data_IF_393540210512
#
_entry.id   IF_393540210512
#
_cell.length_a   1.000
_cell.length_b   1.000
_cell.length_c   1.000
_cell.angle_alpha   90.00
_cell.angle_beta   90.00
_cell.angle_gamma   90.00
#
_symmetry.space_group_name_H-M   'P 1'
#
loop_
_entity.id
_entity.type
_entity.pdbx_description
1 polymer ?
#
# COMPACT_ATOMS: atom_id res chain seq x y z
N UNK A 1 -25.47 10.95 11.62
CA UNK A 1 -24.42 10.65 12.49
C UNK A 1 -23.19 9.78 11.80
N UNK A 2 -24.12 8.47 10.92
CA UNK A 2 -23.44 7.30 10.28
C UNK A 2 -22.25 7.62 8.97
N UNK A 3 -22.63 8.90 8.55
CA UNK A 3 -21.72 9.48 7.52
C UNK A 3 -20.39 10.05 8.05
N UNK A 4 -20.21 10.80 9.36
CA UNK A 4 -19.22 11.19 10.01
C UNK A 4 -18.04 10.02 10.57
N UNK A 5 -18.82 8.92 11.48
CA UNK A 5 -18.34 7.68 11.48
C UNK A 5 -17.27 7.33 10.47
N UNK A 6 -17.89 6.90 9.46
CA UNK A 6 -17.22 6.33 8.41
C UNK A 6 -16.05 7.89 8.25
N UNK A 7 -16.05 8.44 7.81
CA UNK A 7 -15.45 9.28 7.52
C UNK A 7 -14.11 9.52 8.40
N UNK A 8 -14.36 9.56 9.61
CA UNK A 8 -13.22 9.05 10.82
C UNK A 8 -12.37 7.57 10.58
N UNK A 9 -13.16 6.84 10.37
CA UNK A 9 -12.78 5.25 10.34
C UNK A 9 -12.39 5.68 8.86
N UNK A 10 -12.20 5.98 8.12
CA UNK A 10 -11.33 6.27 6.75
C UNK A 10 -10.16 6.90 7.31
N UNK A 11 -10.31 7.98 7.67
CA UNK A 11 -8.95 8.68 7.78
C UNK A 11 -8.09 7.98 9.24
N UNK A 12 -8.16 7.28 10.06
CA UNK A 12 -7.81 6.62 10.82
C UNK A 12 -7.26 5.57 10.12
N UNK A 13 -7.82 4.81 9.18
CA UNK A 13 -7.56 3.37 8.46
C UNK A 13 -6.33 3.75 7.59
N UNK A 14 -6.62 5.10 7.17
CA UNK A 14 -5.22 5.50 6.46
C UNK A 14 -3.97 5.73 7.05
N UNK A 15 -3.85 6.44 8.21
CA UNK A 15 -3.09 6.54 9.15
C UNK A 15 -2.21 5.18 9.47
N UNK A 16 -3.45 4.37 9.92
CA UNK A 16 -2.58 2.84 10.31
C UNK A 16 -1.72 2.36 8.99
N UNK A 17 -2.43 2.55 7.91
CA UNK A 17 -1.99 2.33 6.45
C UNK A 17 -0.24 2.49 6.08
N UNK A 18 -0.64 4.02 6.22
CA UNK A 18 0.82 4.68 6.01
C UNK A 18 2.36 4.19 7.16
N UNK A 19 1.37 4.17 7.88
CA UNK A 19 2.78 3.64 9.33
C UNK A 19 3.16 2.56 8.79
N UNK A 20 2.42 1.28 8.69
CA UNK A 20 2.43 0.21 8.46
C UNK A 20 3.75 0.22 6.99
N UNK A 21 3.02 1.23 6.09
CA UNK A 21 3.61 1.35 4.78
C UNK A 21 5.58 1.78 5.23
N UNK A 22 5.39 2.72 5.55
CA UNK A 22 6.83 3.12 6.21
C UNK A 22 7.18 2.42 7.39
N UNK A 23 6.68 1.51 8.01
CA UNK A 23 7.93 0.54 8.50
C UNK A 23 7.87 -0.51 7.78
N UNK A 24 7.26 -0.98 6.71
CA UNK A 24 7.62 -1.98 5.49
C UNK A 24 8.49 -1.62 4.23
N UNK A 25 9.00 -0.15 4.25
CA UNK A 25 9.53 0.26 3.55
C UNK A 25 10.88 0.35 3.87
N UNK A 26 11.06 0.70 5.48
CA UNK A 26 12.12 0.62 6.29
C UNK A 26 12.74 -0.82 6.32
N UNK A 27 11.86 -1.97 6.76
CA UNK A 27 12.58 -3.30 6.60
C UNK A 27 13.07 -3.32 5.41
N UNK A 28 11.90 -3.12 4.15
CA UNK A 28 12.90 -3.11 2.68
C UNK A 28 13.93 -2.63 2.68
N UNK A 29 13.83 -1.69 2.97
CA UNK A 29 15.28 -0.46 2.83
C UNK A 29 16.70 -1.48 2.82
N UNK A 30 16.94 -2.46 3.51
CA UNK A 30 18.07 -3.11 3.77
C UNK A 30 18.20 -4.46 2.84
N UNK A 31 17.62 -4.39 2.07
CA UNK A 31 17.87 -4.98 0.31
C UNK A 31 19.17 -4.24 -0.01
N UNK A 32 19.36 -2.26 0.19
CA UNK A 32 20.17 -1.61 -0.19
C UNK A 32 21.95 -2.37 -0.04
N UNK A 33 21.91 -2.61 1.44
CA UNK A 33 23.25 -3.42 1.97
C UNK A 33 23.44 -5.04 1.34
N UNK A 34 21.90 -5.80 1.18
CA UNK A 34 22.28 -7.24 0.73
C UNK A 34 22.13 -6.97 -0.46
N UNK A 35 23.34 -7.19 -1.39
CA UNK A 35 23.78 -6.97 -2.39
C UNK A 35 23.72 -8.17 -3.26
N UNK A 36 23.79 -9.34 -2.53
CA UNK A 36 23.49 -10.57 -3.02
C UNK A 36 21.90 -11.12 -3.30
N UNK A 37 20.98 -10.59 -2.88
CA UNK A 37 19.19 -10.83 -2.89
C UNK A 37 19.01 -10.00 -4.50
N UNK A 38 20.15 -8.89 -5.07
CA UNK A 38 19.68 -8.44 -6.09
C UNK A 38 19.24 -9.11 -7.28
N UNK A 39 19.53 -10.05 -7.56
CA UNK A 39 19.25 -11.03 -8.93
C UNK A 39 18.05 -11.59 -8.82
N UNK A 40 17.48 -11.66 -7.76
CA UNK A 40 16.14 -12.49 -7.09
C UNK A 40 14.54 -11.33 -6.86
N UNK A 41 15.25 -10.63 -6.07
CA UNK A 41 14.72 -9.45 -5.66
C UNK A 41 14.38 -8.15 -6.48
N UNK A 42 14.71 -7.91 -7.49
CA UNK A 42 14.91 -6.74 -8.47
C UNK A 42 14.38 -6.94 -9.42
N UNK A 43 12.82 -7.79 -9.21
CA UNK A 43 12.02 -7.94 -10.92
C UNK A 43 11.41 -6.57 -11.05
N UNK A 44 10.93 -5.90 -10.09
CA UNK A 44 10.17 -4.73 -10.70
C UNK A 44 11.11 -3.72 -11.29
N UNK A 45 12.55 -3.54 -10.36
CA UNK A 45 13.52 -2.55 -11.62
C UNK A 45 13.70 -3.15 -12.88
N UNK A 46 13.65 -4.49 -12.88
CA UNK A 46 13.76 -4.89 -14.21
C UNK A 46 12.82 -4.49 -15.31
N UNK A 47 11.63 -5.04 -14.85
CA UNK A 47 10.57 -5.07 -15.73
C UNK A 47 10.27 -2.99 -15.63
N UNK A 48 10.22 -2.16 -15.11
CA UNK A 48 10.46 -0.57 -15.01
C UNK A 48 11.21 -0.04 -15.57
N UNK A 49 12.50 -0.02 -15.70
CA UNK A 49 13.52 0.15 -16.10
C UNK A 49 13.96 -0.17 -17.50
N UNK A 50 13.81 -1.61 -17.70
CA UNK A 50 13.94 -2.54 -19.17
C UNK A 50 15.66 -3.18 -19.05
N UNK A 51 15.75 -2.61 -18.15
CA UNK A 51 17.83 -3.26 -17.66
C UNK A 51 17.60 -4.20 -17.07
N UNK A 52 18.85 -5.61 -17.81
CA UNK A 52 18.92 -7.08 -17.18
C UNK A 52 19.63 -7.15 -15.77
N UNK A 53 20.32 -6.15 -15.78
CA UNK A 53 20.96 -5.91 -14.20
C UNK A 53 21.09 -4.70 -13.99
N UNK A 54 20.96 -5.07 -12.31
CA UNK A 54 20.82 -3.45 -11.60
C UNK A 54 22.21 -3.58 -11.05
N UNK A 55 23.10 -2.76 -11.75
CA UNK A 55 24.21 -2.04 -11.36
C UNK A 55 24.64 -1.28 -10.31
N UNK A 56 23.57 -0.79 -9.56
CA UNK A 56 23.68 0.42 -9.22
C UNK A 56 22.58 0.41 -8.01
N UNK A 57 23.32 0.71 -6.20
CA UNK A 57 21.64 0.67 -5.53
C UNK A 57 20.70 1.96 -5.76
N UNK A 58 21.17 2.51 -7.07
CA UNK A 58 20.30 4.29 -7.01
C UNK A 58 19.07 3.38 -8.88
N UNK A 59 19.26 2.67 -8.51
CA UNK A 59 18.45 2.18 -9.69
C UNK A 59 17.36 1.59 -9.08
N UNK A 60 17.36 1.11 -7.90
CA UNK A 60 16.56 0.34 -7.21
C UNK A 60 15.38 0.96 -7.05
N UNK A 61 14.30 0.46 -7.42
CA UNK A 61 12.72 1.25 -7.36
C UNK A 61 12.71 1.43 -5.79
N UNK A 62 11.88 1.91 -5.28
CA UNK A 62 11.16 1.82 -4.17
C UNK A 62 10.39 0.93 -3.86
N UNK A 63 9.78 0.26 -4.93
CA UNK A 63 8.68 -0.46 -5.25
C UNK A 63 9.18 -1.93 -4.23
N UNK A 64 10.97 -2.25 -5.08
CA UNK A 64 11.36 -3.41 -4.90
C UNK A 64 11.62 -3.68 -3.43
N UNK A 65 11.73 -2.51 -2.56
CA UNK A 65 11.68 -2.56 -0.99
C UNK A 65 10.74 -3.24 -0.43
N UNK A 66 9.27 -3.11 -0.90
CA UNK A 66 8.41 -3.93 -0.45
C UNK A 66 8.22 -5.07 -0.77
N UNK A 67 9.21 -5.64 -2.02
CA UNK A 67 8.87 -6.99 -2.30
C UNK A 67 10.24 -8.08 -1.74
N UNK A 68 11.42 -7.07 -1.31
CA UNK A 68 12.35 -7.81 -0.40
C UNK A 68 11.73 -7.94 1.06
N UNK A 69 11.23 -6.75 1.86
CA UNK A 69 10.31 -6.97 2.97
C UNK A 69 9.26 -8.05 2.64
N UNK A 70 8.61 -8.15 1.86
CA UNK A 70 7.33 -9.45 1.86
C UNK A 70 8.16 -10.59 1.69
N UNK A 71 9.50 -10.68 1.44
CA UNK A 71 10.44 -12.04 1.49
C UNK A 71 10.82 -12.26 2.95
N UNK A 72 11.30 -11.35 3.49
CA UNK A 72 11.85 -11.61 4.29
C UNK A 72 11.32 -11.35 5.82
N UNK A 73 10.28 -9.79 5.53
CA UNK A 73 8.93 -10.03 6.54
C UNK A 73 7.41 -9.96 5.87
N UNK A 74 7.63 -10.84 5.93
CA UNK A 74 6.16 -11.19 5.41
C UNK A 74 4.90 -10.62 6.67
N UNK A 75 5.11 -11.19 7.21
CA UNK A 75 4.03 -10.25 8.43
C UNK A 75 3.85 -8.84 8.20
N UNK A 76 5.37 -7.93 8.17
CA UNK A 76 4.66 -6.93 8.34
C UNK A 76 3.89 -6.35 6.96
N UNK A 77 4.54 -7.35 5.92
CA UNK A 77 4.12 -7.22 4.35
C UNK A 77 2.14 -7.64 4.25
N UNK A 78 2.37 -8.37 4.96
CA UNK A 78 1.03 -9.36 4.81
C UNK A 78 -0.41 -7.72 5.65
N UNK A 79 0.22 -7.36 6.82
CA UNK A 79 -0.73 -6.59 7.62
C UNK A 79 -0.84 -5.59 6.75
N UNK A 80 0.32 -4.52 6.05
CA UNK A 80 -0.03 -3.55 5.05
C UNK A 80 -0.46 -3.69 4.35
N UNK A 81 -1.11 -4.88 3.40
CA UNK A 81 -1.45 -5.31 2.17
C UNK A 81 -3.53 -5.41 2.90
N UNK A 82 -3.46 -6.19 4.52
CA UNK A 82 -4.72 -6.12 4.86
C UNK A 82 -5.61 -4.74 4.90
N UNK A 83 -4.48 -3.96 5.66
CA UNK A 83 -5.05 -2.72 5.98
C UNK A 83 -4.80 -1.78 4.25
N UNK A 84 -4.37 -1.88 3.39
CA UNK A 84 -4.45 -1.45 1.94
C UNK A 84 -6.26 -1.72 1.65
N UNK A 85 -6.63 -2.57 1.92
CA UNK A 85 -7.76 -3.81 1.54
C UNK A 85 -9.07 -3.09 2.63
N UNK A 86 -8.34 -2.81 3.72
CA UNK A 86 -9.78 -2.02 4.53
C UNK A 86 -10.02 -0.70 4.19
N UNK A 87 -8.61 0.20 3.70
CA UNK A 87 -8.77 1.25 3.53
C UNK A 87 -9.99 0.93 2.14
N UNK A 88 -9.89 0.40 0.91
CA UNK A 88 -10.67 0.27 -0.07
C UNK A 88 -11.53 -0.30 -0.06
N UNK A 89 -11.98 -0.76 0.82
CA UNK A 89 -13.52 -1.13 1.48
C UNK A 89 -14.30 0.15 2.22
N UNK A 90 -13.62 1.02 3.00
CA UNK A 90 -13.96 1.96 3.09
C UNK A 90 -14.24 2.83 2.84
N UNK A 91 -13.15 3.46 2.02
CA UNK A 91 -13.63 4.13 0.58
C UNK A 91 -14.89 3.59 -0.05
N UNK A 92 -14.95 2.20 -0.73
CA UNK A 92 -16.30 1.71 -1.07
C UNK A 92 -17.35 2.20 -0.54
N UNK A 93 -17.35 1.91 0.78
CA UNK A 93 -18.49 2.15 1.85
C UNK A 93 -19.12 3.76 1.77
N UNK A 94 -17.90 4.69 1.69
CA UNK A 94 -18.30 5.95 2.07
C UNK A 94 -18.93 6.16 0.79
N UNK A 95 -18.28 5.97 -0.12
CA UNK A 95 -18.52 6.38 -1.48
C UNK A 95 -20.18 5.60 -2.08
N UNK A 96 -20.50 4.74 -1.68
CA UNK A 96 -22.01 3.79 -1.73
C UNK A 96 -22.96 4.62 -1.16
N UNK A 97 -22.44 5.19 0.42
CA UNK A 97 -22.98 5.59 1.05
C UNK A 97 -23.62 7.02 0.72
N UNK A 98 -23.04 7.75 -0.03
CA UNK A 98 -23.08 9.53 0.05
C UNK A 98 -23.94 9.13 -1.15
N UNK A 99 -23.97 8.20 -2.27
CA UNK A 99 -24.51 7.83 -3.53
C UNK A 99 -25.84 7.63 -3.19
N UNK A 100 -26.41 6.78 -2.03
CA UNK A 100 -27.82 6.42 -1.96
C UNK A 100 -27.91 7.50 -1.19
N UNK A 101 -27.52 8.58 -0.31
CA UNK A 101 -28.35 9.45 0.60
C UNK A 101 -28.47 10.68 -0.37
N UNK A 102 -27.73 10.51 -1.77
CA UNK A 102 -27.62 11.45 -2.81
C UNK A 102 -29.34 11.40 -3.58
N UNK A 103 -29.57 9.76 -2.97
CA UNK A 103 -31.33 9.43 -4.10
C UNK A 103 -32.30 9.35 -2.99
N UNK A 104 -31.91 9.60 -1.91
CA UNK A 104 -33.58 9.71 -0.90
C UNK A 104 -34.05 10.92 -1.05
N UNK A 105 -32.74 12.13 -1.03
CA UNK A 105 -33.30 13.07 -1.33
C UNK A 105 -34.08 13.67 -2.83
N UNK A 106 -33.51 12.66 -3.76
CA UNK A 106 -33.91 13.07 -4.56
C UNK A 106 -35.37 12.61 -5.34
N UNK A 107 -36.09 11.44 -4.23
CA UNK A 107 -36.95 10.64 -4.01
C UNK A 107 -38.52 11.36 -3.44
N UNK A 108 -37.92 12.29 -2.62
CA UNK A 108 -38.36 12.75 -1.46
C UNK A 108 -39.21 14.15 -1.80
N UNK A 109 -39.17 14.92 -3.44
CA UNK A 109 -39.12 16.11 -3.76
C UNK A 109 -40.03 15.56 -4.97
#
# INVERSE_FOLDING_TARGET
>A
MKGIFLVVQLGFSIMVFLFLAAVNWYQGSELVSDRFDWNYTAKLSKLLNGIDAVSSPKQISQLDFFIYSAKHYPVMSALMIISFLYVLAALFLLIYSVKCNKQEIHLDC
#
